data_IF_727626607814
#
_entry.id   IF_727626607814
#
_cell.length_a   1.000
_cell.length_b   1.000
_cell.length_c   1.000
_cell.angle_alpha   90.00
_cell.angle_beta   90.00
_cell.angle_gamma   90.00
#
_symmetry.space_group_name_H-M   'P 1'
#
loop_
_entity.id
_entity.type
_entity.pdbx_description
1 polymer ?
#
# COMPACT_ATOMS: atom_id res chain seq x y z
N UNK A 1 2.16 -5.23 27.91
CA UNK A 1 1.26 -3.94 27.35
C UNK A 1 1.92 -4.45 25.61
N UNK A 2 0.86 -4.68 25.07
CA UNK A 2 1.45 -5.28 23.19
C UNK A 2 1.09 -4.00 22.84
N UNK A 3 2.06 -3.15 22.38
CA UNK A 3 2.12 -2.12 21.69
C UNK A 3 1.89 -3.01 20.40
N UNK A 4 0.64 -2.43 19.46
CA UNK A 4 0.37 -2.71 18.03
C UNK A 4 1.74 -2.15 17.37
N UNK A 5 2.12 -2.81 16.50
CA UNK A 5 3.01 -3.02 16.08
C UNK A 5 3.14 -1.92 15.18
N UNK A 6 4.52 -0.89 15.11
CA UNK A 6 4.50 0.29 14.61
C UNK A 6 4.12 0.31 12.94
N UNK A 7 4.23 -0.83 12.23
CA UNK A 7 3.91 -1.29 11.01
C UNK A 7 2.98 -1.25 10.74
N UNK A 8 1.86 -1.33 11.41
CA UNK A 8 0.07 -1.12 11.19
C UNK A 8 -0.25 0.26 10.96
N UNK A 9 0.23 0.93 12.58
CA UNK A 9 0.26 2.66 12.12
C UNK A 9 0.70 3.28 10.96
N UNK A 10 1.83 3.02 10.96
CA UNK A 10 2.48 3.69 9.35
C UNK A 10 1.95 3.66 8.08
N UNK A 11 1.40 2.03 8.17
CA UNK A 11 0.91 2.18 6.76
C UNK A 11 -0.59 3.08 7.24
N UNK A 12 -1.44 2.63 8.16
CA UNK A 12 -2.59 3.40 8.53
C UNK A 12 -2.26 5.03 7.99
N UNK A 13 -1.09 5.37 8.60
CA UNK A 13 -0.95 6.62 7.90
C UNK A 13 -0.38 7.27 6.58
N UNK A 14 0.18 6.33 5.68
CA UNK A 14 0.38 6.06 4.42
C UNK A 14 -1.13 6.06 3.26
N UNK A 15 -2.11 5.57 3.79
CA UNK A 15 -3.05 4.89 3.36
C UNK A 15 -3.90 6.16 3.41
N UNK A 16 -3.97 6.90 4.39
CA UNK A 16 -4.70 8.01 4.67
C UNK A 16 -4.17 9.22 4.33
N UNK A 17 -3.25 9.11 3.95
CA UNK A 17 -2.47 10.27 3.16
C UNK A 17 -2.78 10.35 1.60
N UNK A 18 -2.53 8.98 1.13
CA UNK A 18 -2.63 8.81 -0.71
C UNK A 18 -4.41 8.87 -0.37
N UNK A 19 -5.15 8.70 0.39
CA UNK A 19 -6.77 8.71 0.01
C UNK A 19 -7.09 10.09 0.23
N UNK A 20 -6.38 11.31 0.80
CA UNK A 20 -6.62 12.30 1.19
C UNK A 20 -6.02 13.13 0.78
N UNK A 21 -4.55 13.20 0.14
CA UNK A 21 -3.70 13.85 -0.43
C UNK A 21 -2.99 13.42 -2.32
N UNK A 22 -3.43 12.39 -2.60
CA UNK A 22 -3.25 11.73 -3.33
C UNK A 22 -4.35 12.35 -4.90
N UNK A 23 -4.31 13.66 -4.86
CA UNK A 23 -4.75 13.80 -6.20
C UNK A 23 -4.04 13.23 -7.25
N UNK A 24 -4.56 13.07 -7.84
CA UNK A 24 -4.62 12.14 -9.50
C UNK A 24 -3.14 12.87 -9.78
N UNK A 25 -2.07 12.58 -9.70
CA UNK A 25 -0.34 13.37 -10.06
C UNK A 25 -0.24 13.13 -11.46
N UNK A 26 -0.97 13.82 -12.35
CA UNK A 26 -0.39 14.12 -13.93
C UNK A 26 0.62 12.95 -13.87
N UNK A 27 0.63 12.42 -14.65
CA UNK A 27 1.71 11.28 -14.95
C UNK A 27 1.98 10.19 -14.36
N UNK A 28 0.56 10.01 -13.41
CA UNK A 28 0.87 8.22 -12.93
C UNK A 28 0.08 7.65 -13.82
N UNK A 29 0.28 6.49 -14.71
CA UNK A 29 -0.33 5.62 -15.99
C UNK A 29 -1.01 4.62 -14.97
N UNK A 30 -2.13 4.45 -14.60
CA UNK A 30 -3.22 3.37 -14.38
C UNK A 30 -3.07 2.17 -15.26
N UNK A 31 -1.98 1.85 -15.02
CA UNK A 31 -1.54 0.11 -15.70
C UNK A 31 -2.23 -0.85 -14.82
N UNK A 32 -2.17 -2.25 -15.11
CA UNK A 32 -3.15 -2.96 -15.06
C UNK A 32 -1.48 -3.74 -13.65
N UNK A 33 -1.83 -4.33 -12.85
CA UNK A 33 -1.30 -4.96 -11.71
C UNK A 33 -1.10 -6.22 -12.28
N UNK A 34 0.10 -6.60 -12.37
CA UNK A 34 0.35 -8.25 -12.63
C UNK A 34 -0.48 -8.88 -11.33
N UNK A 35 -0.42 -10.44 -11.28
CA UNK A 35 -0.76 -11.02 -10.64
C UNK A 35 0.31 -11.23 -9.51
N UNK A 36 1.81 -11.18 -9.73
CA UNK A 36 2.63 -10.94 -8.88
C UNK A 36 2.70 -9.71 -8.04
N UNK A 37 2.61 -8.73 -8.99
CA UNK A 37 1.79 -7.40 -7.96
C UNK A 37 1.05 -7.11 -7.13
N UNK A 38 -0.40 -7.88 -6.89
CA UNK A 38 -0.99 -7.64 -6.39
C UNK A 38 -1.09 -8.58 -5.43
N UNK A 39 -0.48 -10.02 -5.60
CA UNK A 39 0.05 -11.14 -4.41
C UNK A 39 1.06 -10.01 -3.46
N UNK A 40 1.87 -9.63 -3.64
CA UNK A 40 2.59 -8.95 -2.80
C UNK A 40 2.13 -7.75 -2.31
N UNK A 41 1.49 -6.75 -2.84
CA UNK A 41 0.47 -5.81 -2.00
C UNK A 41 -0.67 -6.21 -1.18
N UNK A 42 -1.52 -7.40 -1.80
CA UNK A 42 -2.17 -8.64 -0.31
C UNK A 42 -1.23 -8.76 0.94
N UNK A 43 0.20 -9.47 0.64
CA UNK A 43 0.99 -9.57 1.84
C UNK A 43 1.79 -8.21 2.35
N UNK A 44 1.79 -7.43 1.77
CA UNK A 44 2.19 -6.10 2.68
C UNK A 44 1.18 -5.59 3.35
N UNK A 45 -0.31 -5.66 2.95
CA UNK A 45 -1.81 -5.08 3.60
C UNK A 45 -1.74 -5.92 4.62
N UNK A 46 -1.60 -7.28 5.14
CA UNK A 46 -1.14 -8.38 5.59
C UNK A 46 -0.28 -8.44 6.69
N UNK A 47 0.69 -7.20 6.22
CA UNK A 47 2.33 -7.68 7.21
C UNK A 47 3.15 -8.32 6.95
N UNK A 48 2.94 -9.58 5.67
CA UNK A 48 3.78 -10.51 5.86
C UNK A 48 4.59 -10.05 5.28
N UNK A 49 5.40 -8.82 4.63
CA UNK A 49 6.98 -8.72 3.87
C UNK A 49 7.57 -8.56 4.68
N UNK A 50 8.39 -9.08 4.08
CA UNK A 50 9.84 -8.59 4.82
C UNK A 50 10.40 -7.31 4.83
N UNK A 51 11.45 -6.12 4.86
CA UNK A 51 11.78 -4.90 5.11
C UNK A 51 12.50 -5.30 3.33
N UNK A 52 13.32 -5.70 2.72
CA UNK A 52 13.66 -5.43 1.53
C UNK A 52 12.78 -6.16 0.39
N UNK A 53 11.64 -6.55 0.95
CA UNK A 53 10.73 -7.10 -0.06
C UNK A 53 9.50 -5.77 -0.09
N UNK A 54 9.67 -5.05 0.93
CA UNK A 54 9.21 -3.63 1.33
C UNK A 54 9.01 -3.11 0.41
N UNK A 55 11.07 -2.36 0.44
CA UNK A 55 11.92 -1.83 -0.29
C UNK A 55 11.31 -1.55 -1.47
N UNK A 56 11.13 -2.73 -1.70
CA UNK A 56 10.87 -2.99 -3.70
C UNK A 56 9.75 -2.38 -4.23
N UNK A 57 8.58 -3.05 -3.32
CA UNK A 57 7.59 -2.76 -3.42
C UNK A 57 6.67 -1.23 -3.19
N UNK A 58 7.57 -0.53 -2.57
CA UNK A 58 7.04 0.92 -2.35
C UNK A 58 7.38 1.82 -3.32
N UNK A 59 7.80 1.95 -4.28
CA UNK A 59 8.41 2.82 -5.87
C UNK A 59 6.58 2.29 -7.00
N UNK A 60 6.58 1.02 -6.56
CA UNK A 60 5.54 0.36 -7.40
C UNK A 60 4.06 0.92 -6.75
N UNK A 61 3.57 1.17 -5.15
CA UNK A 61 2.68 1.79 -4.67
C UNK A 61 2.68 3.43 -5.09
N UNK A 62 3.97 4.30 -5.43
CA UNK A 62 4.36 5.65 -5.60
C UNK A 62 3.29 5.66 -7.06
N UNK A 63 4.36 4.55 -7.39
CA UNK A 63 3.82 5.00 -9.17
C UNK A 63 2.52 4.48 -10.17
N UNK A 64 1.95 3.99 -8.79
CA UNK A 64 0.65 3.52 -9.81
C UNK A 64 -0.48 3.04 -8.99
N UNK A 65 -1.37 4.30 -9.28
CA UNK A 65 -3.05 4.16 -8.82
C UNK A 65 -3.52 2.71 -8.41
N UNK A 66 -3.47 2.05 -9.28
CA UNK A 66 -4.28 0.91 -9.28
C UNK A 66 -3.55 -0.05 -7.80
N UNK A 67 -2.34 -0.21 -7.42
CA UNK A 67 -1.44 -0.35 -6.17
C UNK A 67 -1.86 0.27 -5.17
N UNK A 68 -2.22 1.35 -5.09
CA UNK A 68 -2.52 2.38 -3.80
C UNK A 68 -4.08 1.70 -3.59
N UNK A 69 -5.04 1.89 -4.53
CA UNK A 69 -6.56 1.66 -4.67
C UNK A 69 -6.19 0.14 -4.01
N UNK A 70 -5.57 -1.08 -4.78
CA UNK A 70 -5.54 -2.43 -4.12
C UNK A 70 -5.28 -2.30 -2.56
N UNK A 71 -4.36 -1.49 -2.48
CA UNK A 71 -3.83 -1.12 -0.81
C UNK A 71 -4.84 -0.82 0.22
N UNK A 72 -5.35 0.49 -0.49
CA UNK A 72 -6.25 0.83 1.01
C UNK A 72 -7.76 -0.03 0.52
N UNK A 73 -8.27 -1.01 -0.58
CA UNK A 73 -9.52 -2.05 -0.11
C UNK A 73 -8.73 -2.93 0.50
N UNK A 74 -7.30 -3.48 0.71
CA UNK A 74 -6.87 -4.31 1.30
C UNK A 74 -6.41 -4.40 2.88
N UNK A 75 -6.36 -2.81 2.89
CA UNK A 75 -6.08 -2.98 4.70
C UNK A 75 -7.24 -2.32 5.27
N UNK A 76 -7.33 -3.69 6.54
CA UNK A 76 -8.70 -3.99 7.07
C UNK A 76 -8.75 -2.26 7.38
N UNK A 77 -9.49 -1.73 7.38
CA UNK A 77 -10.33 -0.44 7.89
C UNK A 77 -10.92 -0.50 8.83
N UNK A 78 -11.36 0.31 10.34
CA UNK A 78 -11.88 -0.10 11.30
C UNK A 78 -13.67 0.84 10.64
N UNK A 79 -14.27 -0.68 10.32
CA UNK A 79 -15.66 -0.21 10.16
C UNK A 79 -16.64 -0.71 11.18
#
# INVERSE_FOLDING_TARGET
MNQPNSIEASLRVVATFFDKFGAPVEGHAREDLTREQRSQIERLAAGDLSDEERETIVPLLIRNEAAIELLAATVPGDR
#
